data_IF_663295127768
#
_entry.id   IF_663295127768
#
_cell.length_a   1.000
_cell.length_b   1.000
_cell.length_c   1.000
_cell.angle_alpha   90.00
_cell.angle_beta   90.00
_cell.angle_gamma   90.00
#
_symmetry.space_group_name_H-M   'P 1'
#
loop_
_entity.id
_entity.type
_entity.pdbx_description
1 polymer ?
#
# COMPACT_ATOMS: atom_id res chain seq x y z
N UNK A 1 -23.30 36.38 1.66
CA UNK A 1 -22.78 35.60 0.79
C UNK A 1 -23.82 35.21 -0.60
N UNK A 2 -24.97 35.07 -0.18
CA UNK A 2 -26.12 34.53 -1.02
C UNK A 2 -26.22 35.21 -2.45
N UNK A 3 -26.21 36.27 -2.19
CA UNK A 3 -26.45 37.55 -3.26
C UNK A 3 -25.22 37.17 -4.78
N UNK A 4 -24.08 36.67 -4.29
CA UNK A 4 -22.54 36.85 -4.60
C UNK A 4 -23.02 35.52 -5.78
N UNK A 5 -23.69 34.65 -5.21
CA UNK A 5 -23.46 32.98 -5.89
C UNK A 5 -24.96 33.29 -6.96
N UNK A 6 -25.79 34.33 -6.54
CA UNK A 6 -26.94 34.46 -7.46
C UNK A 6 -26.32 35.29 -8.68
N UNK A 7 -25.81 36.42 -8.59
CA UNK A 7 -25.30 36.70 -9.68
C UNK A 7 -24.11 36.25 -10.74
N UNK A 8 -23.42 35.22 -10.34
CA UNK A 8 -22.42 34.29 -11.22
C UNK A 8 -23.39 33.35 -11.81
N UNK A 9 -24.30 32.97 -10.86
CA UNK A 9 -25.46 32.06 -12.06
C UNK A 9 -26.20 32.52 -12.97
N UNK A 10 -26.41 33.96 -12.80
CA UNK A 10 -27.14 34.61 -13.75
C UNK A 10 -26.25 34.74 -14.98
N UNK A 11 -25.10 35.24 -14.80
CA UNK A 11 -23.88 35.90 -15.57
C UNK A 11 -23.70 34.75 -16.53
N UNK A 12 -23.73 33.28 -16.08
CA UNK A 12 -23.01 32.68 -17.01
C UNK A 12 -24.21 31.50 -17.89
N UNK A 13 -25.32 31.85 -17.22
CA UNK A 13 -26.29 31.86 -18.14
C UNK A 13 -27.04 32.45 -19.12
N UNK A 14 -26.16 33.80 -19.16
CA UNK A 14 -26.03 34.97 -20.18
C UNK A 14 -25.08 35.03 -21.33
N UNK A 15 -24.20 34.04 -20.75
CA UNK A 15 -22.95 33.95 -21.54
C UNK A 15 -23.20 32.80 -22.67
N UNK A 16 -24.33 32.13 -21.89
CA UNK A 16 -24.15 30.75 -23.23
C UNK A 16 -25.31 31.06 -24.06
N UNK A 17 -26.52 31.88 -23.75
CA UNK A 17 -27.28 32.74 -24.72
C UNK A 17 -26.70 33.20 -25.83
N UNK A 18 -26.16 32.63 -26.91
CA UNK A 18 -25.52 34.08 -28.10
C UNK A 18 -25.77 35.40 -28.23
N UNK A 19 -25.34 35.94 -28.54
CA UNK A 19 -25.41 37.72 -28.61
C UNK A 19 -26.85 37.80 -29.21
N UNK A 20 -27.60 38.54 -28.13
CA UNK A 20 -28.85 38.82 -28.45
C UNK A 20 -28.91 40.15 -29.50
N UNK A 21 -29.92 39.93 -30.07
CA UNK A 21 -29.96 40.71 -31.07
C UNK A 21 -30.86 42.12 -30.71
N UNK A 22 -30.90 43.24 -30.84
CA UNK A 22 -32.15 44.02 -30.21
C UNK A 22 -33.02 44.53 -31.56
N UNK A 23 -34.50 44.72 -31.18
CA UNK A 23 -35.69 44.64 -32.22
C UNK A 23 -34.84 46.27 -32.90
N UNK A 24 -34.49 46.68 -33.06
CA UNK A 24 -34.03 47.94 -33.32
C UNK A 24 -33.36 48.24 -34.37
N UNK A 25 -32.73 47.40 -34.91
CA UNK A 25 -30.91 47.03 -35.92
C UNK A 25 -32.44 46.71 -36.97
N UNK A 26 -31.66 47.41 -37.89
CA UNK A 26 -32.13 46.33 -39.64
C UNK A 26 -30.86 44.62 -39.84
N UNK A 27 -31.43 43.87 -40.22
CA UNK A 27 -31.19 42.84 -40.89
C UNK A 27 -29.51 43.10 -41.52
N UNK A 28 -28.79 42.56 -41.24
CA UNK A 28 -27.55 42.40 -41.91
C UNK A 28 -27.48 40.79 -42.53
N UNK A 29 -27.61 41.06 -44.21
CA UNK A 29 -27.42 40.07 -45.01
C UNK A 29 -26.39 39.67 -45.07
N UNK A 30 -26.10 37.80 -44.81
CA UNK A 30 -25.16 37.02 -44.97
C UNK A 30 -24.45 37.55 -46.27
N UNK A 31 -22.85 37.80 -46.69
CA UNK A 31 -22.29 37.70 -47.47
C UNK A 31 -22.55 36.25 -48.17
N UNK A 32 -22.95 35.73 -49.65
CA UNK A 32 -22.73 34.36 -50.26
C UNK A 32 -21.59 34.44 -51.37
N UNK A 33 -20.59 33.86 -51.22
CA UNK A 33 -19.51 33.34 -52.21
C UNK A 33 -20.30 32.77 -53.21
N UNK A 34 -19.63 33.56 -54.72
CA UNK A 34 -20.60 33.08 -55.77
C UNK A 34 -20.02 31.78 -56.36
N UNK A 35 -20.68 30.30 -56.23
CA UNK A 35 -20.85 29.19 -57.48
C UNK A 35 -21.27 29.07 -58.74
N UNK A 36 -20.58 28.89 -59.84
CA UNK A 36 -21.09 28.41 -61.23
C UNK A 36 -22.39 28.39 -60.92
N UNK A 37 -23.59 28.51 -61.92
CA UNK A 37 -25.03 28.15 -62.65
C UNK A 37 -25.01 26.76 -63.05
N UNK A 38 -25.90 26.05 -62.67
CA UNK A 38 -26.15 24.99 -63.73
C UNK A 38 -27.21 24.74 -63.34
N UNK A 39 -28.35 24.72 -64.67
CA UNK A 39 -29.61 25.12 -65.21
C UNK A 39 -30.91 23.90 -63.81
N UNK A 40 -31.50 24.44 -63.82
CA UNK A 40 -32.90 23.53 -63.09
C UNK A 40 -33.21 22.08 -63.60
N UNK A 41 -33.29 21.29 -63.44
CA UNK A 41 -33.67 19.80 -63.77
C UNK A 41 -34.82 19.79 -63.00
N UNK A 42 -35.90 19.09 -63.65
CA UNK A 42 -37.49 19.18 -62.95
C UNK A 42 -37.58 17.96 -61.83
N UNK A 43 -38.05 18.42 -60.16
CA UNK A 43 -37.70 17.63 -59.40
C UNK A 43 -38.15 15.88 -59.82
N UNK A 44 -37.65 14.72 -59.89
CA UNK A 44 -38.05 13.37 -59.59
C UNK A 44 -39.13 13.59 -58.95
N UNK A 45 -39.78 12.72 -59.00
CA UNK A 45 -40.95 12.13 -57.70
C UNK A 45 -40.47 11.26 -57.12
N UNK A 46 -40.64 11.02 -55.69
CA UNK A 46 -39.92 9.59 -55.02
C UNK A 46 -40.24 8.34 -55.22
N UNK A 47 -39.10 7.59 -55.61
CA UNK A 47 -39.13 6.41 -56.22
C UNK A 47 -40.05 5.49 -54.78
N UNK A 48 -40.59 4.17 -55.64
CA UNK A 48 -41.52 3.62 -54.70
C UNK A 48 -40.98 2.98 -53.16
N UNK A 49 -39.76 2.81 -53.41
CA UNK A 49 -39.10 2.57 -52.37
C UNK A 49 -38.70 3.39 -51.34
N UNK A 50 -38.51 4.30 -51.49
CA UNK A 50 -38.53 5.97 -50.66
C UNK A 50 -40.13 6.53 -50.12
N UNK A 51 -40.56 6.01 -50.87
CA UNK A 51 -41.96 6.21 -50.26
C UNK A 51 -42.67 5.39 -49.08
N UNK A 52 -42.34 4.01 -49.22
CA UNK A 52 -42.58 3.32 -48.58
C UNK A 52 -41.62 3.05 -47.59
N UNK A 53 -40.36 3.39 -47.55
CA UNK A 53 -39.12 3.48 -46.21
C UNK A 53 -39.51 5.07 -45.18
N UNK A 54 -40.58 5.81 -46.48
CA UNK A 54 -41.13 6.84 -45.79
C UNK A 54 -42.69 6.13 -44.72
N UNK A 55 -43.12 6.13 -45.56
CA UNK A 55 -44.62 5.30 -45.03
C UNK A 55 -44.02 3.95 -43.86
N UNK A 56 -42.89 3.08 -44.08
CA UNK A 56 -42.45 2.27 -42.52
C UNK A 56 -42.18 3.49 -41.43
N UNK A 57 -41.06 4.57 -41.74
CA UNK A 57 -41.03 5.70 -40.77
C UNK A 57 -41.87 6.23 -40.59
N UNK A 58 -43.05 6.57 -40.81
CA UNK A 58 -44.46 7.14 -40.33
C UNK A 58 -45.06 6.23 -39.66
N UNK A 59 -45.29 4.62 -39.48
CA UNK A 59 -45.45 3.64 -39.43
C UNK A 59 -45.29 3.44 -37.89
N UNK A 60 -43.46 3.76 -37.53
CA UNK A 60 -42.62 3.81 -36.81
C UNK A 60 -43.06 4.79 -35.94
N UNK A 61 -43.47 6.11 -36.34
CA UNK A 61 -43.82 7.40 -35.49
C UNK A 61 -45.20 7.14 -34.59
N UNK A 62 -46.05 6.60 -35.75
CA UNK A 62 -47.66 6.47 -35.50
C UNK A 62 -47.62 5.18 -34.41
N UNK A 63 -46.97 4.36 -33.89
CA UNK A 63 -47.66 3.21 -32.99
C UNK A 63 -46.98 4.50 -31.70
N UNK A 64 -48.38 4.65 -31.13
CA UNK A 64 -48.61 5.35 -29.67
C UNK A 64 -47.22 4.19 -28.82
N UNK A 65 -46.72 5.92 -27.63
CA UNK A 65 -46.31 5.30 -27.01
C UNK A 65 -46.88 4.59 -25.71
N UNK A 66 -47.13 3.44 -25.68
CA UNK A 66 -47.57 2.62 -24.13
C UNK A 66 -46.73 2.83 -23.49
N UNK A 67 -46.71 4.16 -22.62
CA UNK A 67 -45.60 4.45 -21.27
C UNK A 67 -44.43 4.86 -22.28
N UNK A 68 -43.94 5.98 -22.00
CA UNK A 68 -42.58 6.39 -22.03
C UNK A 68 -42.05 6.06 -20.69
N UNK A 69 -41.64 4.82 -21.11
CA UNK A 69 -40.10 3.97 -20.62
C UNK A 69 -39.66 5.32 -19.87
N UNK A 70 -39.17 5.72 -18.40
CA UNK A 70 -38.91 6.65 -17.66
C UNK A 70 -37.54 7.30 -18.91
N UNK A 71 -37.12 8.17 -19.10
CA UNK A 71 -35.82 8.68 -19.71
C UNK A 71 -34.39 8.16 -18.52
N UNK A 72 -34.03 7.28 -18.57
CA UNK A 72 -33.17 7.28 -17.30
C UNK A 72 -33.00 8.05 -16.38
N UNK A 73 -33.82 8.04 -14.88
CA UNK A 73 -33.91 9.55 -14.63
C UNK A 73 -32.88 9.42 -14.11
N UNK A 74 -32.13 10.23 -13.53
CA UNK A 74 -30.99 10.48 -12.89
C UNK A 74 -31.04 9.74 -11.09
N UNK A 75 -32.65 9.82 -11.27
CA UNK A 75 -32.43 9.24 -9.96
C UNK A 75 -32.62 7.64 -10.19
N UNK A 76 -32.69 6.78 -11.16
CA UNK A 76 -33.16 5.33 -11.36
C UNK A 76 -31.51 5.13 -11.76
N UNK A 77 -30.65 5.95 -12.45
CA UNK A 77 -28.92 5.59 -12.08
C UNK A 77 -28.57 6.13 -11.01
N UNK A 78 -28.73 6.98 -10.31
CA UNK A 78 -28.75 6.42 -8.23
C UNK A 78 -28.76 5.73 -8.09
N UNK A 79 -30.64 4.77 -8.16
CA UNK A 79 -30.72 3.91 -7.06
C UNK A 79 -30.02 2.47 -7.64
N UNK A 80 -29.77 2.33 -8.76
CA UNK A 80 -29.18 1.27 -9.31
C UNK A 80 -27.68 1.56 -9.12
N UNK A 81 -26.58 2.70 -8.73
CA UNK A 81 -25.50 2.65 -8.60
C UNK A 81 -25.36 2.66 -6.75
N UNK A 82 -26.56 3.42 -6.10
CA UNK A 82 -26.81 2.52 -4.43
C UNK A 82 -26.97 1.71 -4.48
N UNK A 83 -27.89 0.27 -5.06
CA UNK A 83 -28.02 -0.91 -5.13
C UNK A 83 -26.40 -1.33 -5.47
N UNK A 84 -25.85 -1.38 -6.67
CA UNK A 84 -24.43 -2.19 -6.56
C UNK A 84 -23.40 -1.77 -5.91
N UNK A 85 -23.33 -0.29 -5.12
CA UNK A 85 -22.54 0.03 -4.00
C UNK A 85 -22.81 -0.95 -2.92
N UNK A 86 -24.13 -0.95 -2.54
CA UNK A 86 -24.68 -1.80 -1.17
C UNK A 86 -24.40 -3.37 -1.64
N UNK A 87 -24.53 -4.09 -2.82
CA UNK A 87 -24.29 -5.44 -2.63
C UNK A 87 -22.68 -5.69 -2.88
N UNK A 88 -21.69 -4.43 -3.51
CA UNK A 88 -20.73 -4.35 -3.20
C UNK A 88 -19.53 -4.76 -1.82
N UNK A 89 -20.20 -3.32 -1.34
CA UNK A 89 -20.27 -3.10 0.20
C UNK A 89 -20.68 -4.64 1.00
N UNK A 90 -22.00 -5.56 0.97
CA UNK A 90 -22.33 -7.06 1.42
C UNK A 90 -21.49 -7.39 1.13
N UNK A 91 -20.85 -7.50 0.22
CA UNK A 91 -19.98 -8.52 -0.69
C UNK A 91 -18.40 -8.48 -0.21
N UNK A 92 -18.49 -7.08 0.44
CA UNK A 92 -16.91 -6.87 0.85
C UNK A 92 -16.81 -7.15 2.60
N UNK A 93 -17.86 -7.07 3.29
CA UNK A 93 -18.54 -6.90 4.07
C UNK A 93 -18.32 -8.66 4.79
N UNK A 94 -18.21 -9.87 4.08
CA UNK A 94 -17.80 -11.28 3.68
C UNK A 94 -16.66 -11.14 4.02
N UNK A 95 -16.06 -11.18 4.73
CA UNK A 95 -14.69 -11.04 5.00
C UNK A 95 -14.51 -12.39 4.15
N UNK A 96 -13.02 -12.17 3.67
CA UNK A 96 -11.77 -13.16 3.26
C UNK A 96 -12.40 -15.00 3.24
N UNK A 97 -12.35 -15.39 2.68
CA UNK A 97 -12.32 -16.81 3.30
C UNK A 97 -10.48 -16.97 3.42
N UNK A 98 -10.46 -17.37 4.15
CA UNK A 98 -9.32 -18.05 4.59
C UNK A 98 -9.17 -18.98 3.44
N UNK A 99 -8.33 -18.69 2.80
CA UNK A 99 -7.69 -19.50 1.48
C UNK A 99 -7.88 -20.92 2.16
N UNK A 100 -8.55 -21.82 2.29
CA UNK A 100 -8.39 -23.42 2.23
C UNK A 100 -7.07 -23.38 1.98
N UNK A 101 -6.25 -23.99 1.99
CA UNK A 101 -5.46 -25.09 2.01
C UNK A 101 -5.63 -26.01 1.59
N UNK A 102 -5.68 -25.85 0.24
CA UNK A 102 -5.43 -26.83 -1.10
C UNK A 102 -4.55 -27.44 -0.94
N UNK A 103 -3.90 -28.69 -0.51
CA UNK A 103 -2.92 -29.27 -0.67
C UNK A 103 -3.05 -29.37 -2.00
N UNK A 104 -2.54 -28.63 -3.40
CA UNK A 104 -1.87 -29.18 -4.57
C UNK A 104 -0.19 -29.33 -4.15
N UNK A 105 0.08 -30.47 -3.80
CA UNK A 105 1.29 -31.27 -4.23
C UNK A 105 0.97 -31.64 -5.43
N UNK A 106 1.27 -30.53 -6.79
CA UNK A 106 1.62 -31.69 -7.56
C UNK A 106 2.01 -30.73 -8.38
N UNK A 107 3.80 -30.52 -8.48
CA UNK A 107 4.19 -29.37 -9.77
C UNK A 107 5.01 -27.95 -8.46
N UNK A 108 6.24 -28.89 -8.17
CA UNK A 108 7.20 -27.88 -7.56
C UNK A 108 7.63 -27.12 -8.56
N UNK A 109 6.77 -25.77 -9.02
CA UNK A 109 7.29 -24.99 -9.62
C UNK A 109 8.15 -23.92 -8.93
N UNK A 110 9.74 -24.24 -9.05
CA UNK A 110 10.70 -23.18 -8.98
C UNK A 110 9.71 -22.17 -8.59
N UNK A 111 9.68 -21.85 -7.30
CA UNK A 111 9.33 -20.21 -6.77
C UNK A 111 10.80 -20.00 -6.61
N UNK A 112 9.95 -18.62 -7.44
CA UNK A 112 11.18 -17.45 -7.05
C UNK A 112 11.96 -16.58 -5.84
N UNK A 113 11.18 -16.73 -4.85
CA UNK A 113 11.37 -16.95 -3.47
C UNK A 113 11.27 -17.87 -2.59
N UNK A 114 12.59 -18.61 -1.85
CA UNK A 114 11.71 -19.45 -0.88
C UNK A 114 10.99 -18.87 0.23
N UNK A 115 10.58 -17.63 0.72
CA UNK A 115 10.18 -16.85 1.56
C UNK A 115 10.50 -15.39 1.97
N UNK A 116 9.41 -14.35 2.87
CA UNK A 116 10.09 -12.95 3.15
C UNK A 116 10.99 -13.42 4.31
N UNK A 117 12.12 -12.76 4.86
CA UNK A 117 12.80 -12.88 6.08
C UNK A 117 13.06 -11.76 6.53
N UNK A 118 13.34 -11.56 8.17
CA UNK A 118 13.30 -10.53 8.66
C UNK A 118 14.59 -10.75 9.48
N UNK A 119 15.35 -9.59 10.01
CA UNK A 119 16.46 -9.48 11.07
C UNK A 119 16.13 -9.00 12.12
N UNK A 120 16.27 -9.18 13.10
CA UNK A 120 16.09 -9.68 14.72
C UNK A 120 17.17 -7.94 14.78
N UNK A 121 16.97 -6.80 15.31
CA UNK A 121 17.71 -5.79 15.64
C UNK A 121 18.70 -5.87 17.20
N UNK A 122 18.43 -7.47 17.68
CA UNK A 122 18.93 -7.24 19.10
C UNK A 122 20.11 -8.41 18.76
N UNK A 123 19.58 -9.12 17.61
CA UNK A 123 20.57 -10.77 18.13
C UNK A 123 20.96 -10.70 16.58
N UNK A 124 20.62 -9.81 15.69
CA UNK A 124 20.96 -9.94 14.14
C UNK A 124 20.68 -11.54 13.33
N UNK A 125 19.93 -12.39 14.46
CA UNK A 125 19.64 -13.43 13.39
C UNK A 125 18.27 -13.19 11.97
N UNK A 126 18.35 -13.88 11.09
CA UNK A 126 17.76 -13.85 9.95
C UNK A 126 16.58 -15.09 10.39
N UNK A 127 15.03 -14.65 10.51
CA UNK A 127 14.12 -15.44 10.73
C UNK A 127 12.74 -14.82 9.29
N UNK A 128 12.12 -16.31 9.28
CA UNK A 128 10.55 -16.18 8.20
C UNK A 128 10.21 -15.37 8.81
N UNK A 129 9.17 -14.67 7.73
CA UNK A 129 8.10 -13.88 8.63
C UNK A 129 6.81 -14.62 9.80
N UNK A 130 6.58 -15.90 9.74
CA UNK A 130 6.15 -16.82 10.35
C UNK A 130 6.77 -16.27 11.81
N UNK A 131 7.71 -16.89 11.64
CA UNK A 131 8.89 -16.58 12.97
C UNK A 131 9.59 -15.68 13.89
N UNK A 132 8.94 -14.60 13.04
CA UNK A 132 9.40 -13.32 13.43
C UNK A 132 8.70 -12.49 14.50
N UNK A 133 7.90 -12.98 15.45
CA UNK A 133 7.29 -12.44 16.53
C UNK A 133 7.46 -13.40 17.58
N UNK A 134 7.99 -14.50 17.65
CA UNK A 134 8.30 -15.51 18.40
C UNK A 134 9.98 -15.54 18.83
N UNK A 135 10.72 -14.78 17.67
CA UNK A 135 12.48 -14.19 17.55
C UNK A 135 12.23 -13.11 18.39
N UNK A 136 11.65 -12.52 18.30
CA UNK A 136 11.34 -10.90 19.09
C UNK A 136 11.52 -11.42 20.53
N UNK A 137 10.33 -11.87 20.65
CA UNK A 137 10.05 -12.84 22.02
C UNK A 137 11.32 -13.03 22.98
N UNK A 138 11.76 -14.08 22.31
CA UNK A 138 13.10 -14.74 22.97
C UNK A 138 14.00 -13.97 22.62
N UNK A 139 14.48 -13.18 22.05
CA UNK A 139 15.57 -11.97 22.18
C UNK A 139 15.08 -10.93 23.37
N UNK A 140 13.83 -10.61 23.32
CA UNK A 140 13.54 -9.53 24.54
C UNK A 140 13.93 -10.61 26.09
N UNK A 141 13.31 -11.49 26.26
CA UNK A 141 13.88 -12.24 27.31
C UNK A 141 15.00 -12.75 27.19
N UNK A 142 16.28 -12.95 26.70
CA UNK A 142 17.48 -13.17 26.54
C UNK A 142 17.83 -11.51 27.26
N UNK A 143 17.22 -10.58 26.81
CA UNK A 143 18.09 -9.02 27.26
C UNK A 143 17.57 -8.89 28.21
N UNK A 144 16.14 -9.59 28.82
CA UNK A 144 15.81 -9.41 30.30
C UNK A 144 16.94 -10.02 31.25
N UNK A 145 17.64 -10.87 31.05
CA UNK A 145 19.12 -10.91 32.07
C UNK A 145 20.14 -9.79 32.33
N UNK A 146 20.29 -9.20 30.82
CA UNK A 146 21.34 -8.11 30.86
C UNK A 146 20.17 -6.86 31.74
N UNK A 147 19.31 -6.21 31.01
CA UNK A 147 18.68 -5.18 31.75
C UNK A 147 17.19 -5.20 31.60
N UNK A 148 16.12 -5.59 33.21
CA UNK A 148 15.04 -6.25 33.08
C UNK A 148 14.11 -4.90 32.75
N UNK A 149 14.56 -3.99 32.97
CA UNK A 149 13.81 -2.44 33.06
C UNK A 149 13.56 -2.35 31.33
N UNK A 150 14.37 -2.03 30.43
CA UNK A 150 14.41 -2.50 29.40
C UNK A 150 13.73 -3.06 28.14
N UNK A 151 14.49 -4.63 28.77
CA UNK A 151 13.55 -5.46 28.23
C UNK A 151 12.40 -5.41 28.16
N UNK A 152 11.47 -5.21 29.52
CA UNK A 152 10.12 -5.08 29.54
C UNK A 152 9.69 -3.63 29.08
N UNK A 153 9.98 -2.14 28.75
CA UNK A 153 9.57 -1.24 27.97
C UNK A 153 9.98 -1.43 27.14
N UNK A 154 10.78 -2.76 26.15
CA UNK A 154 10.97 -3.06 25.19
C UNK A 154 9.34 -4.06 24.37
N UNK A 155 9.29 -5.13 25.54
CA UNK A 155 8.15 -5.76 24.89
C UNK A 155 7.03 -4.94 25.23
N UNK A 156 6.62 -4.16 25.96
CA UNK A 156 5.56 -2.97 25.95
C UNK A 156 4.82 -2.73 24.81
N UNK A 157 5.87 -1.83 24.29
CA UNK A 157 6.17 -1.37 22.70
C UNK A 157 6.19 -1.85 21.82
N UNK A 158 6.67 -3.15 21.63
CA UNK A 158 7.08 -4.06 20.39
C UNK A 158 5.28 -4.88 20.40
N UNK A 159 5.08 -5.02 21.59
CA UNK A 159 3.96 -6.88 21.56
C UNK A 159 2.37 -6.33 21.16
N UNK A 160 2.22 -5.01 21.92
CA UNK A 160 1.33 -4.18 22.23
C UNK A 160 0.58 -3.52 20.69
N UNK A 161 -0.45 -4.14 19.88
CA UNK A 161 -1.28 -3.63 18.57
C UNK A 161 -2.03 -2.34 18.35
N UNK A 162 -2.56 -1.95 19.51
CA UNK A 162 -3.10 -0.81 19.79
C UNK A 162 -1.96 0.01 20.89
N UNK A 163 -1.39 1.10 19.79
CA UNK A 163 -1.06 2.26 20.56
C UNK A 163 -1.25 3.16 21.11
N UNK A 164 -2.67 3.83 20.83
CA UNK A 164 -2.94 4.63 21.79
C UNK A 164 -3.48 3.97 23.21
N UNK A 165 -3.80 2.64 23.40
CA UNK A 165 -3.57 2.01 24.57
C UNK A 165 -2.67 1.75 25.25
N UNK A 166 -1.05 1.76 24.54
CA UNK A 166 0.17 1.64 25.22
C UNK A 166 0.44 2.85 25.29
N UNK A 167 -0.17 4.38 25.04
CA UNK A 167 0.20 5.44 25.30
C UNK A 167 -0.32 5.81 26.44
N UNK A 168 -1.34 6.24 26.41
CA UNK A 168 -2.58 5.62 27.73
C UNK A 168 -1.84 5.29 29.24
N UNK A 169 -1.68 3.34 28.76
CA UNK A 169 -1.02 2.96 30.09
C UNK A 169 0.56 3.32 30.25
N UNK A 170 1.61 4.16 29.69
CA UNK A 170 2.30 4.33 29.81
C UNK A 170 2.71 5.72 30.34
N UNK A 171 1.71 6.75 30.05
CA UNK A 171 1.16 7.86 30.71
C UNK A 171 0.88 7.91 31.82
N UNK A 172 -0.02 6.62 32.34
CA UNK A 172 -0.54 6.51 33.78
C UNK A 172 0.54 5.76 34.36
N UNK A 173 1.13 4.69 33.74
CA UNK A 173 2.98 4.18 34.66
C UNK A 173 3.43 5.51 34.94
N UNK A 174 3.96 6.55 34.39
CA UNK A 174 4.61 7.60 34.43
C UNK A 174 3.80 8.36 35.65
N UNK A 175 2.80 8.74 35.72
CA UNK A 175 2.00 9.47 36.95
C UNK A 175 2.25 8.67 37.97
N UNK A 176 2.28 7.27 38.50
CA UNK A 176 2.50 6.60 39.38
C UNK A 176 3.71 6.27 39.78
N UNK A 177 4.62 6.58 38.70
CA UNK A 177 6.31 6.86 39.24
C UNK A 177 6.03 8.02 39.65
N UNK A 178 6.17 9.49 38.94
CA UNK A 178 5.68 10.57 39.39
C UNK A 178 5.66 10.88 40.91
N UNK A 179 4.97 10.42 40.76
CA UNK A 179 3.95 10.82 42.74
C UNK A 179 4.95 10.25 43.51
N UNK A 180 5.34 8.87 43.34
CA UNK A 180 6.38 8.24 44.28
C UNK A 180 7.74 9.23 43.98
N UNK A 181 8.24 9.79 43.26
CA UNK A 181 9.48 10.19 42.98
C UNK A 181 9.03 11.78 43.79
N UNK A 182 7.67 12.81 43.56
CA UNK A 182 7.47 13.99 43.80
C UNK A 182 7.16 13.73 45.67
N UNK A 183 6.69 12.70 46.16
CA UNK A 183 6.13 12.42 47.64
C UNK A 183 6.80 11.24 48.02
N UNK A 184 8.22 10.62 47.92
CA UNK A 184 8.68 9.23 48.70
C UNK A 184 8.19 9.42 49.70
N UNK A 185 8.14 10.02 50.77
CA UNK A 185 7.47 10.07 52.37
C UNK A 185 6.20 9.70 52.48
N UNK A 186 5.24 9.32 51.53
CA UNK A 186 3.74 8.84 51.31
C UNK A 186 3.66 7.41 51.37
N UNK A 187 3.31 6.56 52.05
CA UNK A 187 3.18 5.21 51.58
C UNK A 187 1.56 4.89 51.34
N UNK A 188 0.76 5.97 50.74
CA UNK A 188 -0.10 5.64 50.04
C UNK A 188 0.27 5.74 48.66
N UNK A 189 1.08 5.90 47.93
CA UNK A 189 1.90 6.44 46.33
C UNK A 189 2.85 4.70 46.50
N UNK A 190 2.99 4.64 47.15
CA UNK A 190 4.09 3.45 47.45
C UNK A 190 3.01 2.19 47.04
N UNK A 191 2.26 2.34 47.25
CA UNK A 191 1.07 1.08 47.16
C UNK A 191 -0.06 1.33 45.89
N UNK A 192 -0.24 0.02 44.91
CA UNK A 192 -0.91 0.72 43.54
C UNK A 192 -1.76 -0.97 43.83
N UNK A 193 -3.10 -0.66 43.95
CA UNK A 193 -4.47 -1.67 44.00
C UNK A 193 -4.84 -2.20 42.32
N UNK A 194 -4.04 -3.61 42.23
CA UNK A 194 -4.49 -4.02 40.85
C UNK A 194 -5.91 -3.81 41.01
N UNK A 195 -6.62 -4.34 41.53
CA UNK A 195 -8.24 -4.20 41.45
C UNK A 195 -8.94 -3.14 40.78
N UNK A 196 -7.99 -1.67 40.82
CA UNK A 196 -8.59 -0.20 40.44
C UNK A 196 -8.74 -0.54 38.80
N UNK A 197 -10.18 0.36 38.96
CA UNK A 197 -10.73 0.53 36.96
C UNK A 197 -9.49 1.03 36.36
N UNK A 198 -8.77 2.08 36.81
CA UNK A 198 -7.88 2.66 36.14
C UNK A 198 -6.76 1.47 35.94
N UNK A 199 -6.52 1.11 36.78
CA UNK A 199 -4.84 -0.28 36.71
C UNK A 199 -5.54 -1.39 35.82
N UNK A 200 -6.39 -2.06 35.77
CA UNK A 200 -7.58 -2.77 35.11
C UNK A 200 -7.35 -2.43 33.41
N UNK A 201 -8.15 -1.46 33.33
CA UNK A 201 -8.36 -0.77 32.17
C UNK A 201 -7.34 -0.29 31.39
N UNK A 202 -6.09 0.46 31.77
CA UNK A 202 -5.18 0.83 30.88
C UNK A 202 -3.58 0.14 31.46
N UNK A 203 -3.61 -0.65 32.12
CA UNK A 203 -2.49 -1.07 32.71
C UNK A 203 -2.36 -2.68 32.40
N UNK A 204 -3.11 -3.25 33.05
CA UNK A 204 -3.59 -4.52 33.48
C UNK A 204 -3.90 -5.69 31.89
N UNK A 205 -4.22 -4.81 30.39
CA UNK A 205 -4.39 -5.63 29.11
C UNK A 205 -3.63 -5.17 28.38
N UNK A 206 -1.65 -4.70 28.74
CA UNK A 206 -0.92 -4.62 28.18
C UNK A 206 0.32 -5.61 28.22
N UNK A 207 0.63 -6.05 27.34
CA UNK A 207 1.71 -7.17 27.79
C UNK A 207 3.23 -6.62 28.13
N UNK A 208 3.84 -7.29 28.92
CA UNK A 208 5.03 -6.55 29.59
C UNK A 208 4.92 -5.50 30.84
N UNK A 209 3.79 -4.86 31.10
CA UNK A 209 3.85 -3.97 32.22
C UNK A 209 3.77 -5.03 33.41
N UNK A 210 3.51 -6.38 33.98
CA UNK A 210 3.66 -6.57 34.97
C UNK A 210 5.22 -7.16 35.59
N UNK A 211 5.96 -7.06 34.14
CA UNK A 211 7.45 -7.36 34.22
C UNK A 211 8.02 -6.33 34.98
N UNK A 212 7.84 -5.24 34.19
CA UNK A 212 8.09 -3.44 34.28
C UNK A 212 8.17 -3.17 35.51
N UNK A 213 7.01 -3.20 36.27
CA UNK A 213 6.70 -3.10 37.54
C UNK A 213 7.51 -4.05 38.54
N UNK A 214 8.06 -5.62 38.19
CA UNK A 214 8.82 -6.42 39.01
C UNK A 214 10.56 -5.87 38.38
N UNK A 215 10.64 -5.17 37.78
CA UNK A 215 12.32 -4.70 37.46
C UNK A 215 12.35 -3.19 37.88
N UNK A 216 11.48 -2.27 38.09
CA UNK A 216 11.44 -0.61 39.02
C UNK A 216 11.48 -1.14 39.82
N UNK A 217 11.48 -2.45 40.79
CA UNK A 217 11.02 -2.59 42.50
C UNK A 217 9.57 -3.04 43.17
N UNK A 218 8.75 -3.40 42.00
CA UNK A 218 7.59 -3.16 42.82
C UNK A 218 7.14 -5.01 43.24
N UNK A 219 7.03 -5.86 44.28
CA UNK A 219 6.57 -6.81 44.67
C UNK A 219 4.90 -6.89 44.47
N UNK A 220 5.00 -7.81 44.25
CA UNK A 220 3.12 -8.37 44.70
C UNK A 220 2.63 -9.17 45.69
N UNK A 221 1.83 -8.30 46.65
CA UNK A 221 1.21 -8.60 47.64
C UNK A 221 0.00 -8.74 47.86
N UNK A 222 -0.26 -9.74 48.86
CA UNK A 222 -1.46 -9.82 48.93
C UNK A 222 -2.25 -9.30 50.42
N UNK A 223 -3.02 -8.30 50.37
CA UNK A 223 -3.03 -7.17 51.78
C UNK A 223 -4.69 -7.20 52.02
N UNK A 224 -4.99 -7.24 53.70
CA UNK A 224 -6.63 -6.95 53.27
C UNK A 224 -7.15 -5.84 53.16
N UNK A 225 -8.45 -5.99 52.86
CA UNK A 225 -8.32 -4.43 52.68
C UNK A 225 -9.22 -4.03 53.46
N UNK A 226 -9.07 -2.23 54.11
CA UNK A 226 -9.49 -2.06 55.28
C UNK A 226 -10.78 -1.91 55.58
N UNK A 227 -11.51 -2.22 55.96
CA UNK A 227 -13.11 -2.27 56.29
C UNK A 227 -13.70 -2.79 55.34
N UNK A 228 -13.81 -4.45 54.91
CA UNK A 228 -14.18 -5.36 53.89
C UNK A 228 -14.20 -6.55 53.95
N UNK A 229 -12.91 -7.31 54.64
CA UNK A 229 -12.47 -8.45 55.00
C UNK A 229 -11.72 -9.41 53.82
N UNK A 230 -11.89 -8.69 52.57
CA UNK A 230 -11.47 -9.44 51.41
C UNK A 230 -9.84 -8.72 50.83
N UNK A 231 -8.99 -9.70 50.71
CA UNK A 231 -8.00 -9.85 50.67
C UNK A 231 -7.84 -9.39 48.82
N UNK A 232 -6.88 -8.30 49.08
CA UNK A 232 -6.74 -7.59 47.37
C UNK A 232 -5.34 -7.76 47.19
N UNK A 233 -4.82 -8.02 45.63
CA UNK A 233 -3.41 -8.07 45.64
C UNK A 233 -3.13 -6.45 45.32
N UNK A 234 -1.61 -6.28 45.81
CA UNK A 234 -1.02 -4.90 45.42
C UNK A 234 0.48 -5.01 45.09
N UNK A 235 0.84 -4.34 43.98
CA UNK A 235 1.96 -3.48 43.84
C UNK A 235 2.78 -2.66 45.18
N UNK A 236 3.90 -3.38 46.02
CA UNK A 236 4.45 -2.24 46.63
C UNK A 236 5.39 -1.81 46.38
N UNK A 237 6.37 -0.89 46.32
CA UNK A 237 7.62 -0.92 46.12
C UNK A 237 8.41 -0.99 47.18
N UNK A 238 9.13 -2.19 46.81
CA UNK A 238 10.63 -1.97 48.20
C UNK A 238 11.20 -0.91 48.64
N UNK A 239 11.52 -0.87 49.82
CA UNK A 239 11.84 0.48 51.16
C UNK A 239 13.27 0.11 49.76
N UNK A 240 14.17 -0.57 49.67
CA UNK A 240 15.46 -0.50 49.30
C UNK A 240 15.17 0.77 48.01
N UNK A 241 14.46 0.77 47.10
CA UNK A 241 13.96 1.25 45.65
C UNK A 241 14.15 3.15 46.26
N UNK A 242 13.31 3.41 47.28
CA UNK A 242 13.57 5.01 48.04
C UNK A 242 14.84 5.41 47.82
N UNK A 243 16.07 4.28 48.60
CA UNK A 243 17.32 5.32 48.28
C UNK A 243 17.70 5.75 46.70
N UNK A 244 17.17 4.56 45.57
CA UNK A 244 17.64 4.73 44.20
C UNK A 244 16.26 5.76 43.51
N UNK A 245 15.77 6.55 43.82
CA UNK A 245 15.12 7.39 43.59
C UNK A 245 14.71 7.70 42.29
N UNK A 246 16.61 8.54 41.80
CA UNK A 246 16.68 8.77 40.31
C UNK A 246 16.40 7.51 39.14
N UNK A 247 16.57 6.47 39.61
CA UNK A 247 16.76 5.00 39.01
C UNK A 247 15.18 5.23 38.23
N UNK A 248 15.04 4.99 39.32
CA UNK A 248 12.64 5.62 38.72
C UNK A 248 12.63 6.14 38.34
N UNK A 249 13.16 7.57 38.19
CA UNK A 249 12.81 8.57 36.78
C UNK A 249 13.73 8.40 35.56
N UNK A 250 14.83 7.71 35.67
CA UNK A 250 15.65 6.88 34.58
C UNK A 250 14.43 6.34 34.00
N UNK A 251 14.20 5.02 34.80
CA UNK A 251 12.82 3.98 34.22
C UNK A 251 11.98 4.81 33.64
N UNK A 252 11.48 5.96 34.40
CA UNK A 252 10.45 6.88 33.82
C UNK A 252 10.41 7.55 32.22
N UNK A 253 11.82 8.06 32.58
CA UNK A 253 11.95 8.95 30.81
C UNK A 253 12.76 7.62 30.14
N UNK A 254 12.92 6.84 30.02
CA UNK A 254 13.22 5.47 29.21
C UNK A 254 12.17 4.86 28.85
N UNK A 255 10.85 4.69 29.69
CA UNK A 255 9.65 3.97 29.07
C UNK A 255 8.90 5.40 28.53
N UNK A 256 8.72 6.53 28.11
CA UNK A 256 8.34 7.67 27.29
C UNK A 256 9.30 7.47 26.10
N UNK A 257 10.48 7.44 26.11
CA UNK A 257 11.28 7.71 25.18
C UNK A 257 11.29 6.44 23.97
N UNK A 258 11.19 5.64 24.85
CA UNK A 258 11.60 4.05 23.91
C UNK A 258 10.34 4.14 23.07
N UNK A 259 11.40 3.65 21.46
CA UNK A 259 10.10 2.96 20.41
C UNK A 259 10.03 2.08 20.59
N UNK A 260 9.03 1.43 19.66
CA UNK A 260 9.17 -0.07 19.50
C UNK A 260 9.83 -0.78 19.06
N UNK A 261 10.41 -2.42 18.86
CA UNK A 261 11.54 -3.18 18.02
C UNK A 261 11.16 -2.97 17.07
N UNK A 262 11.42 -2.94 15.74
CA UNK A 262 10.41 -3.27 14.18
C UNK A 262 12.21 -4.20 13.78
N UNK A 263 11.70 -5.43 13.33
CA UNK A 263 12.26 -6.42 13.34
C UNK A 263 12.65 -5.75 11.40
N UNK A 264 13.71 -5.93 10.97
CA UNK A 264 14.42 -5.20 9.46
C UNK A 264 14.07 -6.24 8.62
N UNK A 265 13.39 -5.54 7.26
CA UNK A 265 12.80 -6.68 6.25
C UNK A 265 14.50 -7.13 5.83
N UNK A 266 14.58 -8.58 5.55
CA UNK A 266 16.12 -9.16 4.94
C UNK A 266 15.49 -9.24 3.57
N UNK A 267 16.48 -8.30 2.75
CA UNK A 267 16.65 -7.89 1.49
C UNK A 267 16.87 -9.08 0.45
N UNK A 268 17.44 -10.39 1.20
CA UNK A 268 18.16 -11.07 0.57
C UNK A 268 18.86 -11.21 -0.73
N UNK A 269 20.16 -9.85 -0.63
CA UNK A 269 20.79 -9.81 -1.70
C UNK A 269 21.44 -11.26 -2.57
N UNK A 270 20.27 -11.37 -3.45
CA UNK A 270 21.01 -12.79 -4.46
C UNK A 270 21.62 -12.36 -5.93
N UNK A 271 22.63 -12.86 -6.59
CA UNK A 271 23.18 -12.71 -7.77
C UNK A 271 22.73 -13.65 -8.26
N UNK A 272 22.64 -13.38 -9.72
CA UNK A 272 22.36 -14.17 -10.74
C UNK A 272 22.71 -13.93 -11.73
N UNK A 273 22.98 -15.37 -12.51
CA UNK A 273 23.49 -15.59 -14.51
C UNK A 273 22.73 -15.46 -14.87
N UNK A 274 22.12 -15.36 -15.96
CA UNK A 274 21.33 -15.58 -17.17
C UNK A 274 22.07 -16.94 -17.51
N UNK A 275 20.88 -17.89 -17.77
CA UNK A 275 21.25 -19.50 -18.24
C UNK A 275 21.45 -18.72 -19.41
N UNK A 276 21.80 -19.58 -20.74
CA UNK A 276 21.48 -19.60 -21.80
C UNK A 276 21.22 -20.55 -22.46
N UNK A 277 20.52 -21.36 -21.73
CA UNK A 277 18.74 -22.13 -22.09
C UNK A 277 17.63 -21.29 -22.08
N UNK A 278 17.29 -20.19 -21.02
CA UNK A 278 16.59 -19.10 -21.24
C UNK A 278 16.04 -18.53 -22.79
N UNK A 279 17.13 -18.32 -23.04
CA UNK A 279 17.00 -17.66 -24.56
C UNK A 279 16.87 -18.77 -25.81
N UNK A 280 16.48 -19.74 -25.15
CA UNK A 280 15.78 -20.95 -26.55
C UNK A 280 14.49 -20.84 -26.11
N UNK A 281 13.58 -20.62 -26.99
CA UNK A 281 12.13 -20.34 -27.04
C UNK A 281 11.62 -21.26 -28.49
N UNK A 282 11.81 -22.17 -28.36
CA UNK A 282 11.27 -23.17 -29.55
C UNK A 282 9.93 -24.34 -28.91
N UNK A 283 8.52 -23.52 -29.26
CA UNK A 283 7.89 -24.09 -28.94
C UNK A 283 7.13 -24.77 -30.30
N UNK A 284 6.43 -25.82 -30.24
CA UNK A 284 5.66 -26.72 -31.13
C UNK A 284 4.69 -25.69 -32.07
N UNK A 285 4.02 -26.02 -33.11
CA UNK A 285 3.54 -25.31 -33.95
C UNK A 285 1.44 -25.25 -33.89
N UNK A 286 1.68 -26.64 -32.78
CA UNK A 286 -0.05 -26.93 -32.26
C UNK A 286 -0.12 -26.04 -31.14
N UNK A 287 0.81 -25.07 -30.48
CA UNK A 287 0.53 -24.20 -29.20
C UNK A 287 -0.08 -22.79 -29.87
N UNK A 288 0.29 -22.83 -31.24
CA UNK A 288 -0.48 -21.65 -31.98
C UNK A 288 -1.81 -21.90 -32.20
N UNK A 289 -2.32 -23.15 -32.26
CA UNK A 289 -3.66 -23.30 -32.57
C UNK A 289 -4.77 -23.41 -31.21
N UNK A 290 -5.76 -22.46 -31.61
CA UNK A 290 -6.16 -22.04 -30.43
C UNK A 290 -7.35 -23.59 -30.54
N UNK A 291 -7.93 -23.96 -29.07
CA UNK A 291 -8.75 -24.27 -28.75
C UNK A 291 -9.88 -23.87 -28.80
N UNK A 292 -10.72 -24.50 -29.25
CA UNK A 292 -12.53 -24.21 -28.88
C UNK A 292 -12.79 -23.53 -27.07
N UNK A 293 -11.93 -23.77 -26.28
CA UNK A 293 -12.48 -23.69 -24.53
C UNK A 293 -11.55 -22.21 -24.60
N UNK A 294 -10.61 -21.90 -25.25
CA UNK A 294 -9.67 -20.67 -25.47
C UNK A 294 -10.98 -19.56 -25.63
N UNK A 295 -11.10 -19.86 -27.03
CA UNK A 295 -12.11 -19.09 -27.59
C UNK A 295 -13.39 -18.73 -26.96
N UNK A 296 -14.06 -19.83 -26.26
CA UNK A 296 -15.46 -19.38 -25.29
C UNK A 296 -14.45 -18.75 -24.55
N UNK A 297 -13.61 -18.85 -23.67
CA UNK A 297 -12.76 -18.36 -22.57
C UNK A 297 -13.16 -16.64 -22.76
N UNK A 298 -12.13 -15.97 -24.05
CA UNK A 298 -12.03 -15.24 -24.80
C UNK A 298 -13.40 -14.06 -25.34
N UNK A 299 -14.10 -15.05 -25.32
CA UNK A 299 -15.56 -14.46 -25.99
C UNK A 299 -16.02 -13.89 -24.18
N UNK A 300 -15.86 -14.52 -23.30
CA UNK A 300 -16.57 -14.48 -21.98
C UNK A 300 -15.99 -13.20 -21.21
N UNK A 301 -14.72 -13.01 -21.38
CA UNK A 301 -13.67 -11.76 -20.96
C UNK A 301 -14.28 -10.77 -21.83
N UNK A 302 -14.19 -10.76 -23.18
CA UNK A 302 -14.42 -9.66 -24.06
C UNK A 302 -16.52 -9.06 -23.13
N UNK A 303 -17.21 -9.99 -23.12
CA UNK A 303 -18.44 -9.65 -22.80
C UNK A 303 -18.21 -8.89 -21.10
N UNK A 304 -17.82 -9.76 -20.09
CA UNK A 304 -17.69 -9.37 -18.72
C UNK A 304 -16.95 -7.86 -19.11
N UNK A 305 -15.35 -7.44 -19.96
CA UNK A 305 -14.92 -6.30 -20.03
C UNK A 305 -16.08 -5.13 -20.31
N UNK A 306 -17.11 -5.15 -21.98
CA UNK A 306 -18.07 -4.79 -22.11
C UNK A 306 -18.63 -4.17 -21.35
N UNK A 307 -19.42 -5.56 -20.21
CA UNK A 307 -19.87 -5.02 -19.07
C UNK A 307 -19.47 -4.11 -18.06
N UNK A 308 -18.07 -4.32 -17.90
CA UNK A 308 -17.73 -3.78 -16.98
C UNK A 308 -17.18 -2.13 -17.56
N UNK A 309 -17.12 -2.15 -18.85
CA UNK A 309 -16.60 -0.75 -19.06
C UNK A 309 -18.50 -0.02 -19.23
N UNK A 310 -19.05 -0.49 -19.78
CA UNK A 310 -20.37 0.03 -20.10
C UNK A 310 -21.33 0.21 -18.59
N UNK A 311 -20.87 -0.09 -17.56
CA UNK A 311 -21.27 0.09 -16.13
C UNK A 311 -20.55 1.91 -15.56
N UNK A 312 -21.23 2.47 -15.58
CA UNK A 312 -21.59 3.59 -14.88
C UNK A 312 -20.49 4.10 -13.19
N UNK A 313 -19.10 3.36 -13.10
CA UNK A 313 -18.39 3.66 -11.82
C UNK A 313 -18.55 5.04 -11.65
N UNK A 314 -19.18 5.51 -10.08
CA UNK A 314 -18.84 6.50 -9.75
C UNK A 314 -17.36 6.85 -8.88
N UNK A 315 -17.09 7.53 -8.85
CA UNK A 315 -15.88 7.89 -8.03
C UNK A 315 -15.57 7.36 -6.99
N UNK A 316 -16.54 7.23 -6.14
CA UNK A 316 -15.97 6.14 -5.18
C UNK A 316 -15.78 4.82 -5.29
N UNK A 317 -16.27 4.25 -6.50
CA UNK A 317 -16.06 2.86 -6.80
C UNK A 317 -14.85 2.62 -7.41
N UNK A 318 -14.14 3.96 -8.09
CA UNK A 318 -12.87 4.05 -8.72
C UNK A 318 -11.85 4.03 -7.64
N UNK A 319 -11.61 4.97 -6.53
CA UNK A 319 -10.78 5.31 -5.42
C UNK A 319 -11.11 4.08 -4.36
N UNK A 320 -11.87 3.32 -4.27
CA UNK A 320 -12.01 2.12 -3.47
C UNK A 320 -11.73 1.07 -4.56
N UNK A 321 -11.31 0.68 -6.28
CA UNK A 321 -11.25 -0.11 -6.12
C UNK A 321 -9.56 0.27 -6.73
N UNK A 322 -9.04 1.07 -6.98
CA UNK A 322 -7.14 1.69 -6.61
C UNK A 322 -7.07 1.24 -5.37
N UNK A 323 -7.57 1.96 -4.27
CA UNK A 323 -7.14 1.39 -3.31
C UNK A 323 -6.89 0.27 -2.90
N UNK A 324 -8.02 -0.83 -3.31
CA UNK A 324 -7.33 -2.05 -3.04
C UNK A 324 -6.32 -2.13 -3.80
N UNK A 325 -5.97 -2.17 -5.32
CA UNK A 325 -5.05 -2.79 -6.32
C UNK A 325 -3.91 -2.44 -5.26
N UNK A 326 -3.80 -0.88 -4.83
CA UNK A 326 -2.56 -0.43 -3.71
C UNK A 326 -2.17 -0.80 -2.48
N UNK A 327 -3.29 -1.84 -1.89
CA UNK A 327 -3.21 -2.40 -0.83
C UNK A 327 -3.15 -4.04 -1.14
N UNK A 328 -2.70 -4.77 -2.42
CA UNK A 328 -3.03 -6.06 -3.10
C UNK A 328 -1.99 -6.34 -2.35
N UNK A 329 -0.48 -5.87 -2.23
CA UNK A 329 0.57 -6.40 -2.17
C UNK A 329 1.09 -5.82 -1.12
N UNK A 330 1.83 -6.44 -0.16
CA UNK A 330 2.62 -5.99 0.91
C UNK A 330 4.65 -5.56 0.59
N UNK A 331 4.77 -7.21 -0.82
CA UNK A 331 6.19 -7.00 -0.82
C UNK A 331 6.36 -6.74 -2.66
N UNK A 332 7.56 -6.60 -2.39
CA UNK A 332 8.02 -6.71 -4.54
C UNK A 332 9.33 -7.77 -4.17
N UNK A 333 9.48 -8.11 -5.63
CA UNK A 333 10.62 -8.54 -5.58
C UNK A 333 11.14 -8.01 -6.97
N UNK A 334 12.44 -7.29 -6.74
CA UNK A 334 12.90 -6.46 -7.50
C UNK A 334 14.46 -7.17 -8.38
N UNK A 335 14.44 -6.81 -9.81
CA UNK A 335 15.24 -7.87 -10.39
C UNK A 335 16.08 -6.60 -11.13
N UNK A 336 17.74 -6.09 -10.99
CA UNK A 336 17.91 -5.30 -11.38
C UNK A 336 19.26 -5.80 -12.17
N UNK A 337 19.00 -5.58 -13.61
CA UNK A 337 20.33 -6.46 -14.30
C UNK A 337 20.86 -4.70 -14.88
N UNK A 338 22.30 -5.84 -15.00
CA UNK A 338 23.44 -4.83 -14.82
C UNK A 338 23.94 -5.29 -16.41
N UNK A 339 24.74 -4.25 -17.11
CA UNK A 339 25.32 -4.00 -18.43
C UNK A 339 26.06 -5.06 -18.46
N UNK A 340 26.88 -5.85 -17.50
CA UNK A 340 27.81 -6.98 -17.74
C UNK A 340 26.73 -8.78 -17.98
N UNK A 341 24.95 -8.18 -17.48
CA UNK A 341 24.32 -9.33 -17.71
C UNK A 341 23.72 -10.38 -16.40
N UNK A 342 24.64 -9.78 -15.32
CA UNK A 342 24.05 -10.23 -14.24
C UNK A 342 23.09 -9.69 -14.04
N UNK A 343 22.16 -10.33 -12.78
CA UNK A 343 21.10 -10.14 -12.20
C UNK A 343 20.65 -10.01 -10.73
N UNK A 344 20.79 -8.70 -9.64
CA UNK A 344 20.52 -8.91 -8.55
C UNK A 344 19.38 -8.34 -8.16
N UNK A 345 19.14 -9.69 -7.23
CA UNK A 345 17.51 -10.17 -6.83
C UNK A 345 17.47 -9.07 -5.43
N UNK A 346 16.38 -8.53 -4.78
CA UNK A 346 16.42 -8.04 -3.66
C UNK A 346 14.75 -7.74 -3.69
N UNK A 347 14.17 -8.41 -1.95
CA UNK A 347 13.09 -8.22 -1.31
C UNK A 347 12.73 -6.94 -1.01
N UNK A 348 11.67 -6.25 -1.16
CA UNK A 348 10.95 -4.79 -0.64
C UNK A 348 9.53 -4.83 0.08
N UNK A 349 9.60 -3.72 0.90
CA UNK A 349 8.09 -3.47 1.17
C UNK A 349 7.25 -2.70 -0.31
N UNK A 350 5.86 -3.13 -0.53
CA UNK A 350 5.80 -2.44 -1.96
C UNK A 350 5.07 -1.02 -2.01
N UNK A 351 5.53 -0.20 -0.29
CA UNK A 351 5.42 0.86 0.14
C UNK A 351 6.46 1.85 -0.03
N UNK A 352 8.11 0.85 0.32
CA UNK A 352 9.03 1.21 0.05
C UNK A 352 9.83 2.37 -1.10
N UNK A 353 10.42 3.78 -0.42
CA UNK A 353 10.40 4.49 -1.57
C UNK A 353 11.62 4.02 -2.53
N UNK A 354 11.47 4.45 -3.60
CA UNK A 354 12.73 4.44 -4.92
C UNK A 354 14.11 4.71 -4.19
N UNK A 355 14.05 5.57 -3.57
CA UNK A 355 15.64 5.90 -3.21
C UNK A 355 16.09 4.94 -2.22
N UNK A 356 15.22 3.72 -1.29
CA UNK A 356 16.56 2.43 -0.87
C UNK A 356 16.42 1.19 -1.89
N UNK A 357 15.89 1.54 -2.85
CA UNK A 357 16.06 0.50 -4.03
C UNK A 357 17.46 1.57 -4.71
N UNK A 358 17.55 2.31 -5.01
CA UNK A 358 19.20 3.32 -5.39
C UNK A 358 20.03 2.72 -4.31
N UNK A 359 20.16 2.99 -3.11
CA UNK A 359 21.15 2.45 -2.08
C UNK A 359 21.58 1.09 -1.79
N UNK A 360 20.33 0.25 -2.27
CA UNK A 360 20.65 -1.27 -2.55
C UNK A 360 21.57 -1.28 -3.31
N UNK A 361 21.27 -0.88 -4.60
CA UNK A 361 22.23 -1.02 -5.96
C UNK A 361 23.28 -0.48 -5.81
N UNK A 362 23.69 0.76 -4.88
CA UNK A 362 24.77 1.36 -4.63
C UNK A 362 25.72 1.03 -4.22
N UNK A 363 24.83 0.09 -2.70
CA UNK A 363 25.35 -0.87 -1.47
C UNK A 363 26.24 -2.08 -2.31
N UNK A 364 25.75 -2.81 -3.69
CA UNK A 364 26.20 -3.65 -4.26
C UNK A 364 27.18 -3.35 -5.19
N UNK A 365 27.63 -2.33 -5.31
CA UNK A 365 28.33 -1.57 -6.48
C UNK A 365 29.61 -2.19 -5.74
N UNK A 366 30.78 -2.27 -6.56
CA UNK A 366 31.85 -1.37 -6.50
C UNK A 366 32.72 -0.26 -5.91
N UNK A 367 32.21 0.69 -6.61
CA UNK A 367 32.15 1.75 -7.24
C UNK A 367 30.81 2.85 -6.67
N UNK A 368 30.85 3.26 -5.13
CA UNK A 368 29.49 3.64 -4.48
C UNK A 368 29.14 5.18 -5.20
N UNK A 369 30.17 5.63 -5.87
CA UNK A 369 30.18 7.24 -6.17
C UNK A 369 29.99 7.40 -8.13
N UNK A 370 30.04 6.20 -8.36
CA UNK A 370 29.31 6.39 -9.69
C UNK A 370 27.71 6.98 -10.08
N UNK A 371 27.18 7.54 -11.24
CA UNK A 371 25.93 8.11 -11.35
C UNK A 371 25.17 6.77 -11.96
N UNK A 372 24.22 6.39 -11.59
CA UNK A 372 23.26 5.30 -12.57
C UNK A 372 22.04 5.66 -12.66
N UNK A 373 21.71 5.53 -13.58
CA UNK A 373 19.81 5.26 -13.90
C UNK A 373 19.13 3.75 -13.64
N UNK A 374 18.07 4.06 -12.88
CA UNK A 374 17.66 2.70 -13.31
C UNK A 374 16.18 2.44 -14.39
N UNK A 375 16.23 1.99 -15.23
CA UNK A 375 15.26 1.94 -15.90
C UNK A 375 14.16 0.90 -15.99
N UNK A 376 13.29 1.38 -15.98
CA UNK A 376 12.04 0.33 -15.86
C UNK A 376 11.52 -0.37 -16.79
N UNK A 377 10.65 -1.73 -16.44
CA UNK A 377 10.24 -2.64 -17.82
C UNK A 377 9.36 -1.07 -18.87
N UNK A 378 10.03 -1.37 -20.37
CA UNK A 378 9.64 -0.33 -21.19
C UNK A 378 10.26 0.74 -21.23
N UNK A 379 11.54 0.67 -20.63
CA UNK A 379 12.65 2.02 -20.99
C UNK A 379 12.41 3.35 -20.53
N UNK A 380 11.14 3.28 -18.92
CA UNK A 380 10.85 4.87 -18.31
C UNK A 380 12.25 4.62 -17.32
N UNK A 381 12.27 5.69 -17.44
CA UNK A 381 13.68 6.42 -16.57
C UNK A 381 12.96 6.54 -14.94
N UNK A 382 13.52 6.18 -14.15
CA UNK A 382 12.77 6.35 -12.75
C UNK A 382 13.29 7.20 -11.91
N UNK A 383 12.88 8.88 -12.24
CA UNK A 383 13.09 9.95 -12.28
C UNK A 383 13.15 9.97 -10.26
N UNK A 384 11.93 9.75 -10.20
CA UNK A 384 11.24 10.40 -8.65
C UNK A 384 11.80 9.16 -7.62
N UNK A 385 12.65 9.65 -6.95
CA UNK A 385 13.05 8.78 -5.73
C UNK A 385 12.38 8.78 -5.05
N UNK A 386 11.54 9.53 -4.36
CA UNK A 386 10.57 9.71 -3.24
C UNK A 386 9.04 8.66 -3.30
N UNK A 387 8.67 8.44 -4.53
CA UNK A 387 7.75 7.88 -4.38
C UNK A 387 7.67 6.36 -4.67
N UNK A 388 6.61 5.92 -3.87
CA UNK A 388 6.26 4.23 -3.51
C UNK A 388 6.59 2.85 -4.50
N UNK A 389 7.17 1.98 -4.44
CA UNK A 389 7.33 0.93 -5.33
C UNK A 389 5.88 0.40 -5.95
N UNK A 390 4.77 0.48 -5.69
CA UNK A 390 3.37 0.38 -5.60
C UNK A 390 2.63 1.61 -6.45
N UNK A 391 3.27 2.78 -6.01
CA UNK A 391 3.26 3.94 -7.13
C UNK A 391 3.37 3.83 -8.65
N UNK A 392 4.81 3.22 -8.40
CA UNK A 392 5.36 3.09 -9.92
C UNK A 392 5.17 2.05 -10.32
N UNK A 393 4.05 0.90 -10.08
CA UNK A 393 3.75 -0.15 -10.98
C UNK A 393 4.50 -1.08 -10.73
N UNK A 394 5.51 -1.14 -9.89
CA UNK A 394 7.07 -1.91 -9.91
C UNK A 394 6.19 -3.30 -8.76
N UNK A 395 5.39 -3.58 -8.89
CA UNK A 395 4.56 -4.52 -7.54
C UNK A 395 3.84 -5.77 -8.69
N UNK A 396 3.83 -6.78 -8.36
CA UNK A 396 4.21 -7.37 -6.98
C UNK A 396 6.19 -7.83 -7.71
N UNK A 397 6.35 -7.79 -8.77
CA UNK A 397 7.91 -8.12 -9.43
C UNK A 397 7.83 -7.52 -10.52
N UNK A 398 9.30 -6.44 -10.61
CA UNK A 398 9.86 -6.37 -11.45
C UNK A 398 11.42 -6.26 -11.73
N UNK A 399 11.57 -6.37 -13.48
CA UNK A 399 13.23 -6.57 -13.86
C UNK A 399 13.58 -5.12 -14.44
N UNK A 400 14.37 -4.26 -13.72
CA UNK A 400 15.02 -3.09 -14.05
C UNK A 400 16.01 -3.22 -14.30
N UNK A 401 16.81 -2.38 -15.44
CA UNK A 401 18.07 -2.73 -16.48
C UNK A 401 18.70 -1.05 -15.38
N UNK A 402 20.25 -1.34 -15.05
CA UNK A 402 20.57 -0.25 -14.83
C UNK A 402 21.47 0.09 -16.13
N UNK A 403 21.62 1.06 -16.27
CA UNK A 403 22.61 2.08 -17.18
C UNK A 403 23.18 3.15 -16.65
N UNK A 404 24.39 3.09 -16.95
CA UNK A 404 25.42 4.24 -16.28
C UNK A 404 25.16 5.69 -17.27
N UNK A 405 25.85 6.59 -17.07
CA UNK A 405 25.48 7.65 -17.61
C UNK A 405 26.79 7.97 -18.30
N UNK A 406 26.47 7.94 -19.93
CA UNK A 406 27.01 8.31 -20.94
C UNK A 406 28.20 9.34 -20.96
N UNK A 407 27.82 10.42 -20.00
CA UNK A 407 29.01 11.20 -20.33
C UNK A 407 30.08 10.95 -19.67
N UNK A 408 29.52 10.63 -17.78
CA UNK A 408 30.76 9.89 -16.86
C UNK A 408 31.42 8.76 -17.40
N UNK A 409 30.75 7.73 -18.52
CA UNK A 409 31.86 6.24 -19.10
C UNK A 409 32.36 6.86 -20.00
N UNK A 410 32.29 8.18 -20.08
CA UNK A 410 33.49 8.59 -21.61
C UNK A 410 34.30 9.14 -20.74
N UNK A 411 34.35 10.13 -19.87
CA UNK A 411 35.51 10.84 -18.84
C UNK A 411 35.97 9.34 -17.86
N UNK A 412 35.75 8.45 -17.56
CA UNK A 412 36.64 7.72 -16.74
C UNK A 412 37.30 6.98 -18.55
N UNK A 413 36.67 6.61 -19.56
CA UNK A 413 37.47 6.05 -20.83
C UNK A 413 37.91 6.74 -20.98
N UNK A 414 38.13 8.61 -20.64
CA UNK A 414 39.20 9.13 -21.27
C UNK A 414 40.27 9.33 -20.40
N UNK A 415 40.09 9.12 -19.07
CA UNK A 415 40.78 9.10 -17.93
C UNK A 415 42.15 7.17 -17.83
N UNK A 416 41.37 6.28 -18.93
CA UNK A 416 42.94 5.53 -18.95
C UNK A 416 42.64 4.13 -17.88
N UNK A 417 41.37 4.66 -16.74
CA UNK A 417 41.36 3.08 -15.93
C UNK A 417 40.64 1.72 -16.89
N UNK A 418 41.23 1.22 -16.48
CA UNK A 418 40.91 0.03 -16.95
C UNK A 418 39.37 -0.62 -15.86
N UNK A 419 38.47 -0.24 -16.42
CA UNK A 419 37.18 -0.79 -15.90
C UNK A 419 37.38 -2.12 -15.39
N UNK A 420 36.77 -2.32 -14.04
CA UNK A 420 36.79 -3.80 -13.78
C UNK A 420 35.87 -4.79 -14.60
N UNK A 421 36.10 -5.92 -14.54
CA UNK A 421 35.36 -7.07 -15.16
C UNK A 421 33.64 -6.70 -14.92
N UNK A 422 33.53 -6.55 -14.04
CA UNK A 422 32.18 -6.66 -13.69
C UNK A 422 31.91 -5.45 -12.58
N UNK A 423 30.78 -4.47 -12.39
CA UNK A 423 30.67 -3.44 -11.78
C UNK A 423 30.22 -4.14 -10.09
N UNK A 424 30.07 -5.31 -10.06
CA UNK A 424 29.43 -5.79 -8.87
C UNK A 424 30.70 -5.97 -8.03
N UNK A 425 30.78 -5.80 -6.56
CA UNK A 425 31.58 -6.41 -5.73
C UNK A 425 31.88 -7.76 -5.52
N UNK A 426 33.06 -8.24 -5.79
CA UNK A 426 33.58 -9.37 -5.43
C UNK A 426 33.20 -10.66 -4.66
N UNK A 427 32.50 -10.47 -3.39
CA UNK A 427 32.11 -10.76 -2.43
C UNK A 427 30.86 -11.21 -2.86
N UNK A 428 30.07 -11.10 -3.67
CA UNK A 428 28.77 -11.33 -4.34
C UNK A 428 28.75 -12.21 -5.43
N UNK A 429 29.94 -11.63 -6.08
CA UNK A 429 30.24 -12.30 -7.28
C UNK A 429 30.77 -14.48 -6.54
N UNK A 430 31.56 -14.33 -5.50
CA UNK A 430 31.56 -15.76 -4.96
C UNK A 430 30.05 -16.40 -4.91
N UNK A 431 28.63 -16.13 -4.69
CA UNK A 431 27.46 -16.86 -4.00
C UNK A 431 26.75 -16.53 -5.62
N UNK A 432 27.31 -16.40 -6.89
CA UNK A 432 26.37 -16.77 -8.25
C UNK A 432 25.36 -18.00 -8.41
N UNK A 433 24.06 -18.22 -8.56
CA UNK A 433 23.17 -18.96 -8.63
C UNK A 433 22.94 -18.68 -10.12
N UNK A 434 22.72 -19.63 -11.01
CA UNK A 434 22.39 -19.57 -12.37
C UNK A 434 20.48 -19.29 -12.33
N UNK A 435 19.89 -18.49 -13.33
CA UNK A 435 18.45 -18.50 -13.22
C UNK A 435 18.44 -18.94 -14.78
#
# INVERSE_FOLDING_TARGET
>A
MRKFFQEIKADLKFKTAGPGQKLSEPSRAPKEKPRPEAAPKPRRAPTDEAQMAAAAALARLEVKPKGKAPSASQESIRNQVRKELMAEAAAGVKELPEEEKAQEEEGAAALSVSGVYFICPLTGVVVRKDQKEKQLREAIEAYFSVDPVAASIMEIHTFNKDREKVRLGVETVAKYLDNIYLHPEEEKYRKIKLQNKVFQERISCLEGTHRFFQAVGFETKTLPVPGQGKECRYYVLKEEMLSRLEELKDSKEQLLSSEPLRARLDRQLRVFQPSPEAARFELPNDFYNLTAEEIKREQRLRTEAVEKASMLRTRAMREKEEQREMRKYNYTLLRVRFPDGYILQGTFYAREPVAELYSFVRGALREDWLPFELLAPGGLKLTEENLAFNECGLVPSALLSLSWDAGVMADIAAAGEEQPRSPLRPELLAGIQTL
#
